data_IF_821935089050
#
_entry.id   IF_821935089050
#
_cell.length_a   1.000
_cell.length_b   1.000
_cell.length_c   1.000
_cell.angle_alpha   90.00
_cell.angle_beta   90.00
_cell.angle_gamma   90.00
#
_symmetry.space_group_name_H-M   'P 1'
#
loop_
_entity.id
_entity.type
_entity.pdbx_description
1 polymer ?
#
# COMPACT_ATOMS: atom_id res chain seq x y z
N UNK A 1 1.59 -13.16 1.38
CA UNK A 1 2.15 -12.55 2.27
C UNK A 1 1.65 -11.33 2.65
N UNK A 2 1.52 -10.78 3.88
CA UNK A 2 1.17 -9.54 4.31
C UNK A 2 1.41 -8.82 4.63
N UNK A 3 1.48 -7.62 3.79
CA UNK A 3 1.86 -6.16 3.89
C UNK A 3 1.29 -5.29 4.25
N UNK A 4 1.86 -4.24 5.19
CA UNK A 4 1.09 -3.17 6.39
C UNK A 4 1.03 -1.86 5.49
N UNK A 5 0.02 -1.43 4.92
CA UNK A 5 0.07 0.08 3.94
C UNK A 5 -0.30 1.07 5.34
N UNK A 6 1.07 2.18 5.17
CA UNK A 6 1.28 3.19 6.31
C UNK A 6 0.88 4.93 5.23
N UNK A 7 -0.46 5.41 5.58
CA UNK A 7 -0.16 7.10 5.29
C UNK A 7 0.64 7.72 6.21
N UNK A 8 1.84 8.32 5.89
CA UNK A 8 2.84 9.01 6.65
C UNK A 8 2.09 10.21 7.34
N UNK A 9 1.01 10.62 6.68
CA UNK A 9 0.62 12.15 6.89
C UNK A 9 -0.26 11.93 7.98
N UNK A 10 -1.46 11.33 8.44
CA UNK A 10 -2.21 11.36 9.34
C UNK A 10 -2.53 9.31 9.72
N UNK A 11 -1.55 8.54 9.55
CA UNK A 11 -1.14 7.17 10.06
C UNK A 11 -2.05 6.52 10.29
N UNK A 12 -2.86 6.52 9.08
CA UNK A 12 -3.97 5.82 8.32
C UNK A 12 -3.54 4.30 7.75
N UNK A 13 -3.46 3.23 8.34
CA UNK A 13 -3.41 1.75 8.24
C UNK A 13 -4.02 1.03 7.23
N UNK A 14 -3.78 0.21 6.60
CA UNK A 14 -4.34 -0.88 5.71
C UNK A 14 -3.37 -1.90 5.91
N UNK A 15 -3.78 -3.68 5.58
CA UNK A 15 -3.38 -4.77 5.77
C UNK A 15 -3.49 -5.64 4.62
N UNK A 16 -2.77 -5.74 3.59
CA UNK A 16 -3.17 -5.91 2.14
C UNK A 16 -2.81 -7.88 2.48
N UNK A 17 -3.09 -8.75 1.53
CA UNK A 17 -1.98 -10.04 1.37
C UNK A 17 -1.69 -9.87 -0.18
N UNK A 18 -0.76 -10.13 -0.47
CA UNK A 18 -0.24 -10.28 -1.89
C UNK A 18 0.50 -11.85 -2.19
N UNK A 19 0.38 -12.12 -3.60
CA UNK A 19 0.20 -11.48 -4.29
C UNK A 19 -1.81 -10.92 -4.35
N UNK A 20 -2.04 -9.60 -4.84
CA UNK A 20 -3.60 -9.40 -5.55
C UNK A 20 -3.73 -8.96 -6.65
N UNK A 21 -4.95 -8.81 -7.27
CA UNK A 21 -5.29 -8.25 -8.46
C UNK A 21 -4.48 -6.37 -8.21
N UNK A 22 -3.66 -6.00 -9.31
CA UNK A 22 -2.96 -4.57 -9.31
C UNK A 22 -4.36 -3.45 -9.21
N UNK A 23 -5.67 -3.61 -9.39
CA UNK A 23 -6.34 -2.84 -9.38
C UNK A 23 -7.45 -2.63 -8.22
N UNK A 24 -7.08 -4.03 -7.03
CA UNK A 24 -7.50 -4.03 -5.80
C UNK A 24 -6.42 -3.67 -4.91
N UNK A 25 -4.87 -3.36 -5.35
CA UNK A 25 -3.74 -2.97 -4.36
C UNK A 25 -4.38 -1.41 -4.60
N UNK A 26 -4.28 -1.21 -5.87
CA UNK A 26 -4.95 0.23 -6.32
C UNK A 26 -5.73 1.35 -5.79
N UNK A 27 -7.10 0.47 -5.55
CA UNK A 27 -7.87 1.12 -4.75
C UNK A 27 -8.02 1.30 -2.81
N UNK A 28 -6.93 0.11 -2.77
CA UNK A 28 -6.90 0.00 -1.25
C UNK A 28 -5.80 0.98 -0.65
N UNK A 29 -4.75 1.33 -1.59
CA UNK A 29 -4.23 2.24 -1.73
C UNK A 29 -4.38 3.47 -1.44
N UNK A 30 -5.71 4.02 -2.84
CA UNK A 30 -5.99 5.25 -2.55
C UNK A 30 -7.40 5.16 -1.69
N UNK A 31 -7.70 4.76 -0.85
CA UNK A 31 -8.18 4.50 0.40
C UNK A 31 -7.70 4.99 1.58
N UNK A 32 -6.38 4.66 1.82
CA UNK A 32 -6.03 4.88 2.58
C UNK A 32 -4.99 6.15 2.74
N UNK A 33 -5.14 6.68 1.52
CA UNK A 33 -4.23 8.12 1.31
C UNK A 33 -5.76 8.64 1.19
N UNK A 34 -6.92 8.26 1.40
CA UNK A 34 -8.19 8.98 1.61
C UNK A 34 -8.42 10.37 0.40
N UNK A 35 -7.81 9.64 -0.62
CA UNK A 35 -8.23 10.34 -1.80
C UNK A 35 -9.70 11.11 -2.51
N UNK A 36 -10.64 10.47 -2.03
CA UNK A 36 -11.66 10.70 -1.90
C UNK A 36 -12.11 12.09 -0.99
N UNK A 37 -11.96 12.42 0.41
CA UNK A 37 -12.23 12.98 0.91
C UNK A 37 -11.51 14.05 1.43
N UNK A 38 -9.66 13.72 1.75
CA UNK A 38 -9.02 14.78 1.79
C UNK A 38 -8.40 15.27 0.86
N UNK A 39 -8.63 15.42 -0.53
CA UNK A 39 -7.56 16.06 -1.17
C UNK A 39 -7.12 14.94 -1.93
N UNK A 40 -5.84 15.75 -2.87
CA UNK A 40 -4.50 15.66 -3.89
C UNK A 40 -3.51 14.88 -3.00
N UNK A 41 -3.56 13.83 -2.31
CA UNK A 41 -2.34 13.19 -1.33
C UNK A 41 -1.72 12.48 -2.71
N UNK A 42 -0.22 12.79 -2.79
CA UNK A 42 0.93 12.02 -3.44
C UNK A 42 1.13 11.14 -2.69
N UNK A 43 1.40 9.91 -3.66
CA UNK A 43 1.82 8.60 -3.52
C UNK A 43 3.19 8.55 -2.26
N UNK A 44 4.37 9.29 -2.54
CA UNK A 44 5.03 9.51 -1.83
C UNK A 44 4.92 9.92 -0.29
N UNK A 45 3.53 9.40 0.21
CA UNK A 45 3.04 9.84 1.19
C UNK A 45 3.04 8.31 2.47
N UNK A 46 3.35 7.54 1.11
CA UNK A 46 2.76 5.76 1.57
C UNK A 46 4.13 4.70 2.10
N UNK A 47 4.33 4.30 2.90
CA UNK A 47 5.41 3.33 3.30
C UNK A 47 4.37 1.73 3.39
N UNK A 48 5.22 1.08 3.36
CA UNK A 48 5.01 -0.54 3.17
C UNK A 48 5.87 -1.11 3.73
N UNK A 49 5.01 -2.23 4.10
CA UNK A 49 6.30 -2.92 5.68
C UNK A 49 5.54 -4.64 5.17
N UNK A 50 6.64 -5.31 5.53
CA UNK A 50 6.80 -6.93 5.53
C UNK A 50 6.28 -6.99 6.92
N UNK A 51 5.62 -8.71 7.15
CA UNK A 51 5.11 -8.86 8.47
C UNK A 51 6.38 -8.80 9.40
N UNK A 52 7.61 -8.75 9.04
CA UNK A 52 8.85 -8.43 9.95
C UNK A 52 9.10 -6.94 10.25
N UNK A 53 8.59 -6.37 9.74
CA UNK A 53 8.52 -5.00 9.98
C UNK A 53 9.85 -3.85 9.17
N UNK A 54 9.94 -4.77 7.73
CA UNK A 54 11.20 -4.44 6.99
C UNK A 54 10.69 -3.70 5.64
N UNK A 55 10.63 -2.06 5.74
CA UNK A 55 10.31 -1.55 4.86
C UNK A 55 10.15 -1.99 3.01
N UNK A 56 9.20 -2.06 2.26
CA UNK A 56 8.96 -2.35 1.18
C UNK A 56 9.38 -0.86 -0.16
N UNK A 57 10.27 -1.12 -0.55
CA UNK A 57 10.14 0.25 -2.05
C UNK A 57 9.05 0.52 -2.53
N UNK A 58 8.87 -0.59 -2.86
CA UNK A 58 7.96 -1.10 -4.07
C UNK A 58 6.78 -1.83 -4.20
N UNK A 59 5.82 -1.66 -3.59
CA UNK A 59 4.44 -3.05 -3.24
C UNK A 59 4.13 -3.55 -4.78
N UNK A 60 4.52 -2.56 -5.60
CA UNK A 60 3.55 -3.23 -6.91
C UNK A 60 4.28 -3.81 -8.36
N UNK A 61 5.90 -3.66 -8.08
CA UNK A 61 6.70 -4.71 -8.71
C UNK A 61 6.83 -6.05 -7.49
N UNK A 62 6.87 -5.78 -6.24
CA UNK A 62 6.53 -7.01 -5.09
C UNK A 62 5.32 -7.96 -5.60
N UNK A 63 3.90 -7.49 -5.93
CA UNK A 63 2.97 -7.92 -6.04
C UNK A 63 3.07 -8.63 -7.67
N UNK A 64 3.73 -7.88 -8.29
CA UNK A 64 3.69 -8.92 -10.05
C UNK A 64 5.24 -9.82 -9.69
N UNK A 65 6.08 -9.85 -8.93
CA UNK A 65 7.08 -10.89 -8.93
C UNK A 65 6.33 -12.04 -7.80
N UNK A 66 5.37 -11.76 -6.81
CA UNK A 66 4.88 -13.19 -6.37
C UNK A 66 3.67 -13.34 -7.53
N UNK A 67 2.90 -12.94 -8.19
CA UNK A 67 2.30 -13.73 -9.21
C UNK A 67 2.67 -14.80 -10.20
N UNK A 68 4.28 -14.59 -10.30
CA UNK A 68 4.84 -16.43 -10.78
C UNK A 68 5.20 -16.88 -10.10
#
# INVERSE_FOLDING_TARGET
>A
MKVKMVCQRDYETSEVELPMSEEALLKIQGSVLDRNTKGYITGDEMKYYNEKGEEIENIFLLNRQLQQ
#
